data_IF_410222889549
#
_entry.id   IF_410222889549
#
_cell.length_a   1.000
_cell.length_b   1.000
_cell.length_c   1.000
_cell.angle_alpha   90.00
_cell.angle_beta   90.00
_cell.angle_gamma   90.00
#
_symmetry.space_group_name_H-M   'P 1'
#
loop_
_entity.id
_entity.type
_entity.pdbx_description
1 polymer ?
#
# COMPACT_ATOMS: atom_id res chain seq x y z
N UNK A 1 35.85 3.84 -1.77
CA UNK A 1 34.33 3.59 -1.41
C UNK A 1 34.18 3.20 -0.66
N UNK A 2 35.08 2.27 0.53
CA UNK A 2 35.12 1.72 1.35
C UNK A 2 34.75 2.13 2.55
N UNK A 3 35.94 3.51 2.63
CA UNK A 3 36.25 4.52 3.86
C UNK A 3 34.89 5.63 4.04
N UNK A 4 34.10 5.80 2.74
CA UNK A 4 32.64 6.59 2.83
C UNK A 4 31.55 5.80 3.83
N UNK A 5 31.52 4.36 3.64
CA UNK A 5 30.66 3.41 4.10
C UNK A 5 30.71 3.46 5.33
N UNK A 6 32.43 3.71 5.95
CA UNK A 6 32.82 3.99 7.14
C UNK A 6 32.43 5.30 7.75
N UNK A 7 32.73 6.04 7.03
CA UNK A 7 32.51 7.57 7.43
C UNK A 7 31.01 7.44 7.88
N UNK A 8 30.40 6.88 6.83
CA UNK A 8 28.29 6.43 6.60
C UNK A 8 28.32 6.20 8.00
N UNK A 9 28.90 4.89 8.88
CA UNK A 9 28.49 4.46 9.55
C UNK A 9 28.80 5.62 11.04
N UNK A 10 29.78 6.06 10.78
CA UNK A 10 30.91 6.71 11.94
C UNK A 10 30.31 7.53 12.43
N UNK A 11 29.72 8.88 11.46
CA UNK A 11 30.29 9.80 11.66
C UNK A 11 28.29 10.55 12.71
N UNK A 12 28.33 10.86 13.16
CA UNK A 12 26.80 11.81 13.84
C UNK A 12 26.93 13.02 13.58
N UNK A 13 27.63 13.79 12.77
CA UNK A 13 27.77 15.29 12.43
C UNK A 13 27.43 15.46 10.72
N UNK A 14 27.76 14.70 10.20
CA UNK A 14 27.08 14.63 8.72
C UNK A 14 25.58 13.32 8.34
N UNK A 15 24.71 14.01 7.46
CA UNK A 15 23.70 13.34 7.08
C UNK A 15 24.47 11.51 6.45
N UNK A 16 24.09 11.20 6.88
CA UNK A 16 24.21 9.32 6.66
C UNK A 16 23.80 9.20 5.04
N UNK A 17 22.66 10.16 4.76
CA UNK A 17 22.09 9.75 3.50
C UNK A 17 23.05 10.10 2.16
N UNK A 18 23.53 11.40 2.49
CA UNK A 18 24.55 11.66 1.48
C UNK A 18 25.75 11.21 1.29
N UNK A 19 26.47 10.70 2.54
CA UNK A 19 27.79 9.67 2.71
C UNK A 19 27.37 8.33 1.82
N UNK A 20 26.38 7.32 1.97
CA UNK A 20 25.70 6.23 1.68
C UNK A 20 25.31 6.54 -0.22
N UNK A 21 24.79 7.92 0.05
CA UNK A 21 24.51 8.17 -1.50
C UNK A 21 26.02 8.14 -2.79
N UNK A 22 27.01 8.83 -2.21
CA UNK A 22 28.20 9.21 -2.69
C UNK A 22 28.93 7.73 -2.98
N UNK A 23 28.93 7.23 -1.87
CA UNK A 23 29.52 5.56 -2.11
C UNK A 23 28.78 4.37 -2.80
N UNK A 24 27.47 4.70 -2.80
CA UNK A 24 26.73 3.89 -4.02
C UNK A 24 26.71 4.49 -5.10
N UNK A 25 26.82 5.45 -5.50
CA UNK A 25 27.15 6.07 -7.00
C UNK A 25 28.58 5.71 -7.48
N UNK A 26 29.61 6.08 -6.25
CA UNK A 26 31.06 5.82 -6.57
C UNK A 26 31.39 4.05 -6.71
N UNK A 27 30.26 3.46 -7.30
CA UNK A 27 30.66 2.15 -7.25
C UNK A 27 30.17 1.14 -6.42
N UNK A 28 30.22 1.62 -4.87
CA UNK A 28 29.91 0.70 -3.72
C UNK A 28 28.09 0.47 -3.62
N UNK A 29 27.53 -0.68 -4.61
CA UNK A 29 26.50 -1.07 -4.78
C UNK A 29 26.11 -2.58 -4.11
N UNK A 30 26.33 -2.07 -2.78
CA UNK A 30 26.13 -3.26 -1.74
C UNK A 30 24.45 -2.83 -1.00
N UNK A 31 24.06 -4.12 -0.43
CA UNK A 31 23.17 -4.03 -0.13
C UNK A 31 22.31 -3.19 0.99
N UNK A 32 23.38 -3.01 1.89
CA UNK A 32 22.85 -1.81 3.17
C UNK A 32 22.88 -0.64 2.34
N UNK A 33 23.76 -0.11 1.81
CA UNK A 33 23.90 1.29 1.64
C UNK A 33 22.38 1.37 0.44
N UNK A 34 22.06 0.31 -0.29
CA UNK A 34 20.85 0.89 -1.09
C UNK A 34 19.66 0.85 -0.05
N UNK A 35 19.59 -0.08 0.25
CA UNK A 35 18.48 -0.09 1.63
C UNK A 35 18.27 1.04 2.60
N UNK A 36 19.48 1.03 3.16
CA UNK A 36 19.75 2.88 3.78
C UNK A 36 18.81 3.75 3.09
N UNK A 37 19.35 3.62 1.67
CA UNK A 37 18.86 4.96 0.85
C UNK A 37 17.61 4.97 0.23
N UNK A 38 16.88 4.10 0.07
CA UNK A 38 15.58 3.70 -0.06
C UNK A 38 14.87 3.51 0.95
N UNK A 39 15.24 3.21 2.07
CA UNK A 39 14.41 3.45 3.29
C UNK A 39 14.40 5.18 3.61
N UNK A 40 15.32 5.96 3.48
CA UNK A 40 15.33 7.26 4.04
C UNK A 40 14.50 7.86 3.09
N UNK A 41 14.83 7.97 1.85
CA UNK A 41 14.34 8.77 0.52
C UNK A 41 12.78 8.60 0.62
N UNK A 42 12.25 7.57 0.83
CA UNK A 42 10.72 7.05 1.38
C UNK A 42 10.45 8.35 2.21
N UNK A 43 10.96 7.83 3.21
CA UNK A 43 10.64 8.22 4.44
C UNK A 43 10.52 9.96 4.87
N UNK A 44 11.80 10.43 4.09
CA UNK A 44 12.42 11.83 3.79
C UNK A 44 10.99 12.50 3.11
N UNK A 45 10.45 11.54 1.76
CA UNK A 45 9.56 11.89 0.73
C UNK A 45 10.71 12.53 -0.01
N UNK A 46 11.83 12.42 -0.43
CA UNK A 46 12.59 12.19 -1.38
C UNK A 46 12.16 11.39 -2.75
N UNK A 47 10.86 12.00 -3.17
CA UNK A 47 10.35 11.27 -4.32
C UNK A 47 11.49 10.48 -5.84
N UNK A 48 12.22 11.89 -6.28
CA UNK A 48 12.78 10.55 -7.47
C UNK A 48 13.69 9.98 -7.18
N UNK A 49 14.55 10.20 -5.83
CA UNK A 49 15.65 9.15 -5.28
C UNK A 49 14.98 8.16 -4.76
N UNK A 50 13.61 8.32 -4.28
CA UNK A 50 13.10 6.92 -3.85
C UNK A 50 12.62 5.96 -5.25
N UNK A 51 12.26 6.51 -6.19
CA UNK A 51 11.92 6.14 -7.55
C UNK A 51 13.23 5.31 -7.67
N UNK A 52 14.48 6.07 -8.19
CA UNK A 52 15.68 5.92 -8.98
C UNK A 52 16.12 4.45 -7.64
N UNK A 53 16.21 4.29 -6.58
CA UNK A 53 16.19 2.99 -5.74
C UNK A 53 15.50 2.33 -5.51
N UNK A 54 14.41 2.51 -5.19
CA UNK A 54 13.04 1.36 -6.12
C UNK A 54 13.62 0.88 -7.50
N UNK A 55 14.07 1.35 -8.40
CA UNK A 55 14.13 0.68 -9.29
C UNK A 55 15.08 0.58 -9.54
N UNK A 56 16.76 0.31 -8.45
CA UNK A 56 17.91 -0.54 -8.57
C UNK A 56 17.74 -1.59 -7.66
N UNK A 57 16.77 -1.43 -6.52
CA UNK A 57 16.38 -2.78 -5.69
C UNK A 57 15.43 -3.62 -6.51
N UNK A 58 14.61 -3.29 -7.42
CA UNK A 58 13.88 -4.08 -8.42
C UNK A 58 14.95 -5.23 -9.15
N UNK A 59 15.99 -4.39 -9.92
CA UNK A 59 17.35 -5.07 -10.49
C UNK A 59 17.99 -5.77 -9.10
N UNK A 60 18.37 -5.21 -8.40
CA UNK A 60 18.51 -6.42 -7.78
C UNK A 60 18.45 -7.89 -6.68
N UNK A 61 17.16 -7.30 -6.55
CA UNK A 61 16.06 -8.30 -5.64
C UNK A 61 14.93 -9.34 -6.36
N UNK A 62 14.64 -8.61 -7.69
CA UNK A 62 13.59 -8.98 -8.40
C UNK A 62 12.51 -7.89 -8.41
N UNK A 63 11.61 -8.25 -9.11
CA UNK A 63 10.35 -6.84 -9.41
C UNK A 63 9.11 -7.34 -8.40
N UNK A 64 9.28 -8.45 -8.22
CA UNK A 64 7.97 -9.06 -7.52
C UNK A 64 8.42 -9.26 -5.68
N UNK A 65 9.18 -8.66 -5.13
CA UNK A 65 10.17 -8.30 -3.47
C UNK A 65 8.96 -8.04 -3.47
N UNK A 66 8.53 -8.87 -1.57
CA UNK A 66 7.26 -7.75 -1.15
C UNK A 66 7.59 -6.61 -0.09
N UNK A 67 8.99 -6.37 0.35
CA UNK A 67 9.57 -5.32 0.55
C UNK A 67 9.86 -3.74 -0.06
N UNK A 68 10.09 -4.27 -0.94
CA UNK A 68 9.98 -3.46 -2.24
C UNK A 68 8.53 -2.52 -2.89
N UNK A 69 7.88 -3.44 -3.29
CA UNK A 69 6.42 -3.35 -3.35
C UNK A 69 5.50 -2.37 -2.50
N UNK A 70 6.00 -3.04 -1.83
CA UNK A 70 5.12 -1.51 -0.24
C UNK A 70 5.91 -0.26 -0.27
N UNK A 71 6.51 -0.43 0.00
CA UNK A 71 7.73 0.90 -0.57
C UNK A 71 7.20 1.99 -1.40
N UNK A 72 7.29 0.73 -2.84
CA UNK A 72 6.57 1.43 -4.30
C UNK A 72 5.19 1.99 -3.64
N UNK A 73 4.13 1.27 -3.17
CA UNK A 73 2.98 1.59 -2.96
C UNK A 73 2.91 2.67 -1.93
N UNK A 74 3.44 2.86 -0.56
CA UNK A 74 3.59 3.97 -0.01
C UNK A 74 4.37 5.38 -0.76
N UNK A 75 5.16 5.12 -1.89
CA UNK A 75 5.47 6.20 -2.31
C UNK A 75 4.58 6.32 -3.22
N UNK A 76 3.82 6.04 -3.91
CA UNK A 76 2.58 6.72 -5.00
C UNK A 76 1.94 6.80 -4.38
N UNK A 77 1.57 6.51 -3.25
CA UNK A 77 0.74 7.16 -1.76
C UNK A 77 0.53 8.85 -1.53
N UNK A 78 1.98 8.70 -1.14
CA UNK A 78 2.19 10.31 -0.56
C UNK A 78 2.98 11.14 -1.79
N UNK A 79 2.54 10.89 -3.09
CA UNK A 79 2.36 11.83 -4.37
C UNK A 79 1.20 11.84 -4.80
N UNK A 80 0.64 11.56 -4.39
CA UNK A 80 -1.16 11.31 -4.99
C UNK A 80 -0.99 10.96 -6.21
N UNK A 81 -0.79 9.54 -6.40
CA UNK A 81 -0.54 8.82 -7.83
C UNK A 81 -1.73 7.59 -7.67
N UNK A 82 -2.61 8.06 -7.38
CA UNK A 82 -3.79 6.94 -6.97
C UNK A 82 -4.00 5.62 -7.60
N UNK A 83 -3.55 5.75 -8.88
CA UNK A 83 -3.49 4.74 -9.97
C UNK A 83 -2.37 3.76 -10.18
N UNK A 84 -1.09 4.20 -9.84
CA UNK A 84 -0.01 3.97 -9.66
C UNK A 84 -0.30 2.70 -8.29
N UNK A 85 -0.49 3.80 -7.31
CA UNK A 85 -0.60 3.13 -6.39
C UNK A 85 -1.85 1.97 -5.70
N UNK A 86 -2.75 1.62 -6.40
CA UNK A 86 -3.96 0.76 -6.34
C UNK A 86 -3.28 -0.53 -7.20
N UNK A 87 -2.97 -0.17 -8.64
CA UNK A 87 -2.37 -1.24 -9.42
C UNK A 87 -0.75 -1.80 -8.76
N UNK A 88 0.27 -0.97 -7.59
CA UNK A 88 0.84 -2.00 -7.43
C UNK A 88 0.21 -2.68 -6.14
N UNK A 89 -0.62 -1.74 -5.21
CA UNK A 89 -1.50 -2.85 -4.34
C UNK A 89 -1.86 -3.59 -4.83
N UNK A 90 -2.73 -3.63 -6.13
CA UNK A 90 -3.24 -5.10 -6.52
C UNK A 90 -2.30 -6.19 -6.85
N UNK A 91 -1.39 -5.89 -7.26
CA UNK A 91 -0.39 -6.89 -7.60
C UNK A 91 0.14 -7.64 -5.98
N UNK A 92 0.41 -6.96 -4.96
CA UNK A 92 0.68 -7.11 -4.37
C UNK A 92 -0.46 -8.44 -3.59
N UNK A 93 -1.83 -7.88 -3.87
CA UNK A 93 -2.91 -9.15 -3.24
C UNK A 93 -2.61 -9.82 -4.32
N UNK A 94 -2.59 -9.95 -5.61
CA UNK A 94 -2.40 -11.11 -6.53
C UNK A 94 -1.74 -12.40 -5.57
N UNK A 95 -0.18 -11.55 -5.76
CA UNK A 95 0.79 -12.39 -5.52
C UNK A 95 0.88 -13.25 -3.51
N UNK A 96 0.24 -12.28 -2.75
CA UNK A 96 -0.04 -12.23 -1.76
C UNK A 96 -1.23 -12.42 -0.81
N UNK A 97 -2.25 -12.83 -1.49
CA UNK A 97 -3.88 -12.76 -0.73
C UNK A 97 -4.04 -13.11 0.44
N UNK A 98 -3.21 -14.14 1.48
CA UNK A 98 -3.56 -13.74 2.48
C UNK A 98 -2.57 -13.48 3.66
N UNK A 99 -1.53 -12.10 2.98
CA UNK A 99 -1.31 -11.27 4.04
C UNK A 99 -2.26 -10.36 4.43
N UNK A 100 -2.58 -10.26 5.78
CA UNK A 100 -3.70 -9.09 6.67
C UNK A 100 -3.19 -8.04 5.95
N UNK A 101 -2.21 -7.13 6.17
CA UNK A 101 -1.60 -5.65 6.07
C UNK A 101 -2.03 -5.04 4.53
N UNK A 102 -1.91 -5.91 3.59
CA UNK A 102 -2.18 -5.90 2.07
C UNK A 102 -3.45 -6.35 2.02
N UNK A 103 -4.34 -7.47 2.50
CA UNK A 103 -5.14 -7.12 2.54
C UNK A 103 -6.28 -6.08 3.15
N UNK A 104 -6.02 -5.69 4.15
CA UNK A 104 -6.65 -4.46 4.95
C UNK A 104 -6.38 -3.24 4.23
N UNK A 105 -5.44 -3.23 3.34
CA UNK A 105 -5.20 -1.58 2.27
C UNK A 105 -6.16 -1.75 1.53
N UNK A 106 -6.18 -3.36 0.74
CA UNK A 106 -6.76 -3.69 -0.36
C UNK A 106 -8.49 -3.17 0.23
N UNK A 107 -8.81 -3.59 1.09
CA UNK A 107 -10.27 -3.43 1.87
C UNK A 107 -10.42 -2.05 1.74
N UNK A 108 -9.59 -1.43 2.53
CA UNK A 108 -9.76 0.35 2.80
C UNK A 108 -9.66 0.76 1.47
N UNK A 109 -9.24 0.44 -0.22
CA UNK A 109 -9.63 0.89 -1.32
C UNK A 109 -10.85 0.41 -1.73
N UNK A 110 -11.40 -0.80 -1.72
CA UNK A 110 -12.60 -1.02 -1.86
C UNK A 110 -13.47 -0.15 -1.32
N UNK A 111 -13.55 0.05 0.31
CA UNK A 111 -14.47 0.81 1.07
C UNK A 111 -14.82 2.46 0.51
N UNK A 112 -12.89 3.18 -0.35
CA UNK A 112 -13.00 4.35 -0.48
C UNK A 112 -13.86 4.39 -1.86
N UNK A 113 -13.90 3.58 -2.28
CA UNK A 113 -14.66 3.25 -4.16
C UNK A 113 -16.05 3.38 -3.65
N UNK A 114 -16.67 2.35 -2.70
CA UNK A 114 -17.63 2.03 -2.63
C UNK A 114 -18.94 3.47 -1.85
N UNK A 115 -17.76 3.87 -1.09
CA UNK A 115 -18.44 4.77 -0.92
C UNK A 115 -18.64 6.44 -1.96
N UNK A 116 -17.58 6.28 -2.32
CA UNK A 116 -17.73 7.42 -4.03
C UNK A 116 -19.13 7.09 -4.79
N UNK A 117 -18.86 5.85 -4.84
CA UNK A 117 -20.55 5.16 -5.58
C UNK A 117 -21.60 5.47 -4.80
N UNK A 118 -21.94 4.96 -3.68
CA UNK A 118 -22.74 5.47 -3.05
C UNK A 118 -23.30 7.16 -2.70
N UNK A 119 -22.57 7.94 -2.52
CA UNK A 119 -22.46 9.22 -3.05
C UNK A 119 -23.19 9.82 -4.09
N UNK A 120 -23.15 9.03 -5.01
CA UNK A 120 -23.37 9.15 -6.51
C UNK A 120 -25.07 8.16 -7.05
N UNK A 121 -25.32 7.46 -5.69
CA UNK A 121 -26.52 6.55 -5.22
C UNK A 121 -26.31 5.25 -7.12
N UNK A 122 -25.23 5.15 -6.75
CA UNK A 122 -25.08 4.02 -7.83
C UNK A 122 -24.63 2.56 -6.69
N UNK A 123 -25.39 3.19 -6.10
CA UNK A 123 -25.73 1.63 -4.85
C UNK A 123 -25.36 -0.01 -5.26
N UNK A 124 -25.93 -0.31 -6.69
CA UNK A 124 -25.71 -1.70 -7.37
C UNK A 124 -24.33 -2.19 -7.57
N UNK A 125 -23.36 -0.92 -7.93
CA UNK A 125 -22.15 -0.85 -8.67
C UNK A 125 -21.30 -0.90 -7.54
N UNK A 126 -21.79 -0.42 -5.73
CA UNK A 126 -21.31 -0.21 -4.67
C UNK A 126 -20.87 -1.53 -4.44
N UNK A 127 -22.00 -1.85 -3.98
CA UNK A 127 -22.15 -3.62 -3.17
C UNK A 127 -21.10 -4.33 -3.52
N UNK A 128 -20.36 -4.94 -4.84
CA UNK A 128 -19.79 -5.54 -4.55
C UNK A 128 -18.34 -5.30 -4.03
N UNK A 129 -18.13 -4.04 -3.69
CA UNK A 129 -16.76 -3.86 -3.57
C UNK A 129 -17.10 -3.67 -1.47
N UNK A 130 -18.32 -3.45 -1.14
CA UNK A 130 -18.47 -3.92 0.33
C UNK A 130 -18.38 -5.16 0.70
N UNK A 131 -19.64 -6.06 0.03
CA UNK A 131 -19.33 -7.70 0.16
C UNK A 131 -17.36 -7.81 0.36
N UNK A 132 -17.16 -7.86 -0.48
CA UNK A 132 -15.64 -7.92 -1.02
C UNK A 132 -14.96 -7.91 0.58
N UNK A 133 -14.91 -6.82 1.44
CA UNK A 133 -14.76 -6.40 2.25
C UNK A 133 -15.06 -7.42 3.49
N UNK A 134 -16.47 -7.35 3.70
CA UNK A 134 -17.52 -8.32 4.72
C UNK A 134 -16.75 -9.47 4.89
N UNK A 135 -16.61 -10.29 3.37
CA UNK A 135 -15.91 -11.85 3.18
C UNK A 135 -14.53 -12.05 3.75
N UNK A 136 -13.60 -10.44 3.27
CA UNK A 136 -12.66 -11.03 3.47
C UNK A 136 -12.02 -10.60 5.20
N UNK A 137 -12.80 -9.62 6.03
CA UNK A 137 -12.71 -9.67 7.63
C UNK A 137 -13.99 -9.89 8.17
N UNK A 138 -14.12 -11.28 8.34
CA UNK A 138 -14.93 -12.07 8.53
C UNK A 138 -14.77 -12.04 10.43
N UNK A 139 -13.48 -12.35 10.86
CA UNK A 139 -13.02 -12.18 12.10
C UNK A 139 -12.79 -10.86 12.71
N UNK A 140 -13.06 -9.76 11.99
CA UNK A 140 -12.87 -8.15 11.96
C UNK A 140 -13.95 -7.52 12.22
N UNK A 141 -14.55 -7.44 13.46
CA UNK A 141 -15.79 -7.07 13.71
C UNK A 141 -15.74 -5.55 13.66
N UNK A 142 -14.90 -4.41 13.75
CA UNK A 142 -14.85 -3.51 12.84
C UNK A 142 -15.11 -3.29 11.92
N UNK A 143 -14.08 -3.81 11.25
CA UNK A 143 -13.88 -3.68 9.65
C UNK A 143 -15.16 -4.51 8.83
N UNK A 144 -15.60 -5.79 9.33
CA UNK A 144 -16.80 -6.40 8.93
C UNK A 144 -17.73 -5.57 9.50
N UNK A 145 -18.49 -4.95 10.53
CA UNK A 145 -19.36 -4.52 10.93
C UNK A 145 -19.69 -3.34 10.37
N UNK A 146 -18.18 -2.45 9.86
CA UNK A 146 -18.10 -1.05 9.62
C UNK A 146 -19.29 -1.33 7.69
N UNK A 147 -18.74 -2.69 7.00
CA UNK A 147 -18.86 -3.28 6.11
C UNK A 147 -19.74 -3.29 6.08
N UNK A 148 -21.06 -4.38 6.74
CA UNK A 148 -22.17 -4.94 6.42
C UNK A 148 -23.28 -3.39 6.94
N UNK A 149 -22.74 -2.88 7.86
CA UNK A 149 -23.77 -1.52 7.98
C UNK A 149 -24.00 -0.36 6.15
N UNK A 150 -23.03 -0.42 5.53
CA UNK A 150 -23.09 -0.47 4.04
C UNK A 150 -23.58 -0.88 3.29
N UNK A 151 -23.55 -2.64 3.28
CA UNK A 151 -24.21 -3.02 2.55
C UNK A 151 -25.74 -3.23 2.71
N UNK A 152 -26.39 -3.01 4.15
CA UNK A 152 -27.71 -2.96 4.57
C UNK A 152 -28.00 -1.29 3.65
N UNK A 153 -27.19 -0.24 3.90
CA UNK A 153 -27.60 0.83 3.20
C UNK A 153 -27.78 0.92 1.81
N UNK A 154 -26.85 -0.15 0.91
CA UNK A 154 -26.75 -0.32 -0.30
C UNK A 154 -28.01 -1.53 -0.70
N UNK A 155 -28.66 -2.47 0.40
CA UNK A 155 -30.07 -3.20 -0.35
C UNK A 155 -30.78 -2.33 -0.08
N UNK A 156 -31.46 -1.43 1.05
CA UNK A 156 -32.19 -0.42 1.61
C UNK A 156 -32.63 0.28 0.41
N UNK A 157 -31.29 1.28 -0.38
CA UNK A 157 -31.93 1.59 -1.48
C UNK A 157 -31.84 1.24 -2.68
N UNK A 158 -31.51 0.35 -2.97
CA UNK A 158 -32.19 -1.31 -4.06
C UNK A 158 -33.26 -1.25 -3.90
N UNK A 159 -34.19 -0.78 -2.23
CA UNK A 159 -35.36 -1.86 -2.82
C UNK A 159 -35.67 -3.18 -2.36
N UNK A 160 -34.34 -3.87 -2.18
CA UNK A 160 -34.00 -5.33 -1.48
C UNK A 160 -33.92 -6.01 -0.41
N UNK A 161 -35.39 -5.74 0.09
CA UNK A 161 -35.32 -5.54 1.71
C UNK A 161 -35.34 -6.96 2.27
N UNK A 162 -35.55 -7.72 1.47
CA UNK A 162 -35.33 -9.38 1.72
C UNK A 162 -33.79 -9.45 2.22
N UNK A 163 -32.92 -9.19 1.24
CA UNK A 163 -31.57 -9.06 1.46
C UNK A 163 -30.71 -8.25 2.58
N UNK A 164 -31.66 -6.84 2.58
CA UNK A 164 -31.07 -5.97 3.86
C UNK A 164 -31.68 -6.96 5.30
N UNK A 165 -32.94 -7.65 5.01
CA UNK A 165 -32.76 -8.37 6.06
C UNK A 165 -32.18 -9.31 6.82
N UNK A 166 -31.57 -10.05 5.86
CA UNK A 166 -30.54 -11.35 5.90
C UNK A 166 -29.22 -10.80 6.57
N UNK A 167 -28.98 -9.26 6.44
CA UNK A 167 -27.78 -8.77 7.04
C UNK A 167 -27.82 -8.08 8.27
N UNK A 168 -28.97 -8.58 8.90
CA UNK A 168 -29.28 -7.92 10.42
C UNK A 168 -29.12 -9.11 11.03
N UNK A 169 -28.84 -10.61 10.61
CA UNK A 169 -29.03 -11.93 11.53
C UNK A 169 -27.74 -12.14 10.33
N UNK A 170 -26.67 -11.40 10.34
CA UNK A 170 -25.06 -12.05 10.55
C UNK A 170 -24.26 -11.15 11.40
#
# INVERSE_FOLDING_TARGET
>A
NDLLMEAARAEKQRDPYVLYGMAYEGGNKNKEALDYLLNTSVTRGYTDDALFYIREAKKQYGNNDKGILYKEYMLYRQMNEDDLAYSTLKKMYEMYPDDYDITLAMSAQHMKKAEKLMELGLYAEALPHVLFVSQKHVDDNEVNGAAWEKALSCYINMKRYNEALATLDT
#
